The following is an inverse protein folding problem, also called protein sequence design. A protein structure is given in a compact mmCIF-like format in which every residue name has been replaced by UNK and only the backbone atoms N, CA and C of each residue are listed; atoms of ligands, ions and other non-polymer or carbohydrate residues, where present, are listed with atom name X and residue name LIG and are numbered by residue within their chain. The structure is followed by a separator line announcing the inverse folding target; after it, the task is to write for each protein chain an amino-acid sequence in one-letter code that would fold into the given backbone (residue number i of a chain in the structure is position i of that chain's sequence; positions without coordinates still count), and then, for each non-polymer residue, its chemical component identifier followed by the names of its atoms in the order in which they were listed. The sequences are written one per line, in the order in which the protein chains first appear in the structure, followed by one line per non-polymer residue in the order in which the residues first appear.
data_IF_854635692916
#
_entry.id   IF_854635692916
#
_cell.length_a   1.000
_cell.length_b   1.000
_cell.length_c   1.000
_cell.angle_alpha   90.00
_cell.angle_beta   90.00
_cell.angle_gamma   90.00
#
_symmetry.space_group_name_H-M   'P 1'
#
loop_
_entity.id
_entity.type
_entity.pdbx_description
1 polymer ?
#
# COMPACT_ATOMS: atom_id res chain seq x y z
N UNK A 1 3.11 -13.20 18.83
CA UNK A 1 4.25 -13.30 18.74
C UNK A 1 4.69 -11.90 17.59
N UNK A 2 5.74 -10.92 17.50
CA UNK A 2 5.71 -10.07 16.53
C UNK A 2 7.39 -9.67 16.11
N UNK A 3 7.39 -10.22 15.13
CA UNK A 3 8.83 -9.72 14.39
C UNK A 3 8.58 -8.53 13.93
N UNK A 4 9.67 -7.60 14.29
CA UNK A 4 9.35 -6.12 13.63
C UNK A 4 10.48 -6.39 12.03
N UNK A 5 9.98 -4.78 11.44
CA UNK A 5 10.85 -5.26 10.15
C UNK A 5 12.30 -4.03 10.66
N UNK A 6 13.67 -5.00 10.48
CA UNK A 6 14.87 -4.65 10.45
C UNK A 6 15.13 -3.20 10.09
N UNK A 7 14.63 -2.78 9.28
CA UNK A 7 15.02 -1.36 8.92
C UNK A 7 14.66 -0.31 9.61
N UNK A 8 13.18 -0.71 10.43
CA UNK A 8 12.59 0.43 11.42
C UNK A 8 12.68 -1.03 12.76
N UNK A 9 13.28 -1.32 13.63
CA UNK A 9 12.82 -1.72 15.17
C UNK A 9 12.00 -1.27 15.79
N UNK A 10 12.86 0.41 16.25
CA UNK A 10 12.94 0.85 17.42
C UNK A 10 11.29 1.18 17.66
N UNK A 11 10.20 1.98 17.06
CA UNK A 11 9.26 2.28 17.33
C UNK A 11 8.22 1.20 17.95
N UNK A 12 8.44 -0.33 17.21
CA UNK A 12 7.79 -1.36 17.82
C UNK A 12 8.35 -2.04 18.80
N UNK A 13 9.66 -1.71 18.76
CA UNK A 13 10.38 -2.20 20.23
C UNK A 13 9.76 -1.40 21.51
N UNK A 14 9.87 0.21 21.31
CA UNK A 14 9.33 1.15 22.59
C UNK A 14 8.03 1.07 22.36
N UNK A 15 6.62 0.58 21.55
CA UNK A 15 5.99 0.16 22.06
C UNK A 15 5.66 -1.17 23.14
N UNK A 16 6.05 -1.60 22.64
CA UNK A 16 6.23 -3.28 23.11
C UNK A 16 6.46 -2.96 24.89
N UNK A 17 6.97 -2.55 24.88
CA UNK A 17 8.22 -2.31 26.80
C UNK A 17 6.62 -1.25 27.14
N UNK A 18 5.95 -0.67 26.60
CA UNK A 18 4.33 0.10 27.10
C UNK A 18 3.70 -0.81 26.86
N UNK A 19 3.08 -1.87 26.07
CA UNK A 19 2.18 -2.77 26.06
C UNK A 19 2.34 -3.61 27.20
N UNK A 20 3.74 -4.32 27.36
CA UNK A 20 3.96 -5.53 28.44
C UNK A 20 4.11 -4.56 29.78
N UNK A 21 3.80 -3.17 29.88
CA UNK A 21 3.45 -2.99 31.68
C UNK A 21 1.73 -3.26 31.94
N UNK A 22 1.18 -3.57 31.02
CA UNK A 22 -0.28 -3.53 31.55
C UNK A 22 -0.85 -5.01 30.84
N UNK A 23 0.11 -6.01 30.05
CA UNK A 23 -0.83 -6.85 29.44
C UNK A 23 -0.03 -7.99 30.67
N UNK A 24 -0.69 -8.99 30.82
CA UNK A 24 -0.14 -10.39 31.28
C UNK A 24 1.13 -10.90 30.33
N UNK A 25 2.22 -10.94 31.19
CA UNK A 25 3.12 -11.53 30.59
C UNK A 25 3.05 -12.84 29.34
N UNK A 26 4.08 -12.51 28.21
CA UNK A 26 3.58 -14.07 27.59
C UNK A 26 2.26 -13.02 26.35
N UNK A 27 1.70 -12.33 26.44
CA UNK A 27 0.54 -12.32 25.89
C UNK A 27 1.43 -11.65 24.67
N UNK A 28 2.50 -10.40 24.98
CA UNK A 28 3.25 -9.95 23.64
C UNK A 28 4.24 -10.20 23.65
N UNK A 29 5.32 -10.52 23.00
CA UNK A 29 6.72 -11.02 22.20
C UNK A 29 7.00 -10.31 21.23
N UNK A 30 8.13 -9.52 21.36
CA UNK A 30 8.73 -8.51 20.27
C UNK A 30 10.07 -9.30 20.11
N UNK A 31 10.17 -9.77 18.70
CA UNK A 31 11.51 -10.28 18.25
C UNK A 31 11.62 -9.64 17.15
N UNK A 32 13.45 -9.06 16.85
CA UNK A 32 14.31 -8.55 16.39
C UNK A 32 14.94 -9.07 14.88
N UNK A 33 15.38 -9.35 13.71
CA UNK A 33 16.14 -9.90 12.64
C UNK A 33 15.50 -9.88 11.22
N UNK A 34 16.50 -10.90 10.86
CA UNK A 34 15.86 -10.98 9.21
C UNK A 34 15.10 -11.78 9.20
N UNK A 35 14.46 -12.03 7.63
CA UNK A 35 13.72 -12.66 7.91
C UNK A 35 13.84 -14.34 7.47
N UNK A 36 15.28 -14.40 6.94
CA UNK A 36 15.83 -15.79 6.78
C UNK A 36 15.48 -15.99 8.27
N UNK A 37 16.24 -15.16 9.22
CA UNK A 37 17.13 -16.13 10.66
C UNK A 37 15.76 -16.00 11.52
N UNK A 38 15.17 -15.10 11.66
CA UNK A 38 13.82 -15.37 12.69
C UNK A 38 12.43 -15.45 12.20
N UNK A 39 12.32 -14.66 10.95
CA UNK A 39 10.82 -15.01 10.35
C UNK A 39 10.79 -16.25 9.81
N UNK A 40 11.45 -17.19 9.01
CA UNK A 40 11.10 -18.35 8.05
C UNK A 40 10.89 -19.60 10.03
N UNK A 41 11.95 -19.37 10.67
CA UNK A 41 11.44 -20.41 11.68
C UNK A 41 10.77 -19.87 12.66
N UNK A 42 9.97 -18.73 12.96
CA UNK A 42 8.69 -18.41 13.66
C UNK A 42 7.92 -19.30 12.47
N UNK A 43 7.76 -18.48 11.01
CA UNK A 43 6.58 -19.31 10.25
C UNK A 43 6.01 -20.88 10.22
N UNK A 44 7.19 -21.20 10.59
CA UNK A 44 7.48 -22.70 9.88
C UNK A 44 7.00 -23.64 11.45
N UNK A 45 7.31 -22.77 12.88
CA UNK A 45 7.02 -23.34 13.90
C UNK A 45 6.07 -24.03 13.92
N UNK A 46 5.73 -25.40 14.68
CA UNK A 46 4.29 -26.18 14.84
C UNK A 46 3.39 -25.58 15.91
N UNK A 47 3.87 -24.90 16.59
CA UNK A 47 3.24 -24.10 17.46
C UNK A 47 2.37 -22.78 17.28
N UNK A 48 2.62 -22.21 16.05
CA UNK A 48 2.20 -21.01 14.98
C UNK A 48 0.98 -21.72 14.57
N UNK A 49 -0.56 -21.30 14.99
CA UNK A 49 -1.39 -21.33 14.62
C UNK A 49 -2.01 -20.43 13.60
N UNK A 50 -1.70 -19.30 13.85
CA UNK A 50 -2.25 -17.94 12.56
C UNK A 50 -0.69 -17.59 12.34
N UNK A 51 -0.39 -16.89 11.01
CA UNK A 51 0.26 -15.87 10.49
C UNK A 51 -0.47 -14.52 9.69
N UNK A 52 -0.11 -13.14 10.59
CA UNK A 52 -0.37 -12.43 10.05
C UNK A 52 0.86 -11.57 9.59
N UNK A 53 0.97 -11.35 8.00
CA UNK A 53 2.22 -10.54 7.54
C UNK A 53 1.48 -9.31 6.42
N UNK A 54 2.53 -8.38 6.91
CA UNK A 54 2.08 -6.97 5.79
C UNK A 54 3.93 -6.92 5.09
N UNK A 55 3.99 -6.57 3.66
CA UNK A 55 5.31 -6.98 3.07
C UNK A 55 5.21 -7.04 1.94
N UNK A 56 6.40 -7.65 0.65
CA UNK A 56 6.30 -7.78 -0.73
C UNK A 56 5.43 -9.03 -0.83
N UNK A 57 5.15 -8.64 -2.08
CA UNK A 57 4.32 -10.34 -2.51
C UNK A 57 5.30 -11.27 -2.41
N UNK A 58 6.45 -11.22 -3.02
CA UNK A 58 7.35 -12.47 -2.93
C UNK A 58 7.66 -12.68 -1.63
N UNK A 59 7.93 -11.99 -0.54
CA UNK A 59 8.11 -12.89 0.67
C UNK A 59 6.42 -13.17 1.29
N UNK A 60 5.44 -12.61 1.02
CA UNK A 60 3.75 -13.09 1.19
C UNK A 60 4.13 -14.36 0.79
N UNK A 61 4.27 -14.74 -0.33
CA UNK A 61 4.01 -15.88 -1.69
C UNK A 61 4.98 -17.09 -0.71
N UNK A 62 6.20 -16.62 -0.18
CA UNK A 62 7.51 -17.69 0.53
C UNK A 62 6.41 -17.86 2.20
N UNK A 63 5.82 -17.39 2.62
CA UNK A 63 4.87 -17.72 3.85
C UNK A 63 4.12 -18.77 3.59
N UNK A 64 3.28 -18.43 2.36
CA UNK A 64 1.74 -19.09 2.33
C UNK A 64 2.14 -20.53 2.22
N UNK A 65 3.66 -20.78 1.28
CA UNK A 65 3.56 -21.74 1.17
C UNK A 65 4.65 -22.42 2.27
N UNK A 66 5.49 -21.47 2.84
CA UNK A 66 5.81 -22.66 4.66
C UNK A 66 4.38 -22.38 5.44
N UNK A 67 3.41 -21.87 5.25
CA UNK A 67 2.57 -22.19 6.70
C UNK A 67 1.35 -23.49 5.61
N UNK A 68 1.24 -23.49 5.08
CA UNK A 68 0.33 -24.50 3.81
C UNK A 68 0.96 -26.43 4.67
N UNK A 69 1.59 -26.59 5.02
CA UNK A 69 1.58 -28.15 5.39
C UNK A 69 1.31 -28.26 6.46
N UNK A 70 1.25 -27.16 7.50
CA UNK A 70 0.26 -27.43 8.61
C UNK A 70 -0.84 -27.02 8.75
N UNK A 71 -1.31 -26.42 7.56
CA UNK A 71 -2.94 -26.11 7.48
C UNK A 71 -2.77 -24.51 8.11
N UNK A 72 -2.05 -23.92 8.72
CA UNK A 72 -1.87 -22.81 9.25
C UNK A 72 -2.81 -21.39 8.26
N UNK A 73 -3.82 -21.10 8.88
CA UNK A 73 -4.04 -19.66 8.58
C UNK A 73 -3.25 -18.45 8.24
N UNK A 74 -2.97 -17.94 7.19
CA UNK A 74 -2.59 -16.89 6.81
C UNK A 74 -3.30 -15.28 6.78
N UNK A 75 -2.73 -14.21 6.78
CA UNK A 75 -3.55 -13.31 6.50
C UNK A 75 -2.42 -12.59 6.23
N UNK A 76 -2.52 -11.96 4.82
CA UNK A 76 -1.28 -11.32 3.97
C UNK A 76 -1.68 -9.64 3.38
N UNK A 77 -1.40 -9.04 3.51
CA UNK A 77 -1.20 -7.32 2.91
C UNK A 77 0.00 -6.90 2.53
N UNK A 78 0.18 -7.15 1.69
CA UNK A 78 0.98 -7.20 0.26
C UNK A 78 0.89 -5.71 -0.75
N UNK A 79 2.27 -5.54 -2.09
CA UNK A 79 1.96 -4.70 -2.15
C UNK A 79 0.95 -4.00 -3.62
N UNK A 80 1.15 -3.29 -3.80
CA UNK A 80 -0.40 -2.63 -5.24
C UNK A 80 0.55 -1.90 -6.11
N UNK A 81 -0.38 -1.73 -7.17
CA UNK A 81 -0.04 -0.52 -8.44
C UNK A 81 -1.29 0.33 -8.53
N UNK A 82 -1.61 0.88 -7.62
CA UNK A 82 -3.16 0.96 -7.68
C UNK A 82 -3.35 2.65 -8.51
N UNK A 83 -4.38 2.42 -9.00
CA UNK A 83 -5.31 3.40 -9.70
C UNK A 83 -5.22 4.72 -9.12
N UNK A 84 -5.36 5.86 -9.57
CA UNK A 84 -6.24 6.97 -8.98
C UNK A 84 -6.26 7.93 -10.53
N UNK A 85 -8.04 7.52 -10.56
CA UNK A 85 -8.93 7.87 -11.92
C UNK A 85 -9.61 9.09 -11.64
N UNK A 86 -9.18 10.56 -12.59
CA UNK A 86 -9.60 11.70 -12.32
C UNK A 86 -10.81 11.83 -13.83
N UNK A 87 -11.78 11.91 -13.95
CA UNK A 87 -12.69 12.27 -14.54
C UNK A 87 -12.95 14.15 -14.55
N UNK A 88 -13.15 14.12 -16.11
CA UNK A 88 -13.38 15.88 -16.78
C UNK A 88 -14.55 16.29 -15.73
N UNK A 89 -15.34 15.53 -14.79
CA UNK A 89 -16.64 16.17 -13.85
C UNK A 89 -15.80 16.75 -12.61
N UNK A 90 -14.80 15.99 -12.41
CA UNK A 90 -14.19 16.19 -10.62
C UNK A 90 -14.01 17.34 -10.55
N UNK A 91 -14.14 17.88 -8.77
CA UNK A 91 -13.49 19.00 -8.60
C UNK A 91 -11.86 18.56 -8.53
N UNK A 92 -11.34 19.91 -9.85
CA UNK A 92 -9.77 19.41 -10.03
C UNK A 92 -9.12 19.62 -8.78
N UNK A 93 -9.92 21.23 -7.69
CA UNK A 93 -8.63 21.24 -6.42
C UNK A 93 -8.33 20.23 -5.46
N UNK A 94 -9.56 19.96 -5.89
CA UNK A 94 -9.37 18.79 -4.62
C UNK A 94 -8.77 17.20 -5.19
N UNK A 95 -9.18 17.02 -6.86
CA UNK A 95 -8.74 15.67 -7.07
C UNK A 95 -6.85 15.97 -7.72
N UNK A 96 -6.67 17.06 -7.88
CA UNK A 96 -4.72 17.62 -7.66
C UNK A 96 -3.93 17.23 -6.46
N UNK A 97 -4.77 18.12 -4.84
CA UNK A 97 -4.33 17.74 -3.78
C UNK A 97 -4.09 15.98 -3.81
N UNK A 98 -5.26 15.41 -4.16
CA UNK A 98 -5.74 13.90 -3.76
C UNK A 98 -4.43 13.26 -4.65
N UNK A 99 -3.95 13.48 -5.94
CA UNK A 99 -2.83 13.38 -6.31
C UNK A 99 -1.85 13.09 -5.52
N UNK A 100 -1.46 13.96 -4.84
CA UNK A 100 -0.14 14.36 -4.11
C UNK A 100 -0.16 13.55 -2.98
N UNK A 101 -1.52 14.09 -2.50
CA UNK A 101 -1.71 12.51 -1.36
C UNK A 101 -1.88 10.92 -1.53
N UNK A 102 -2.49 10.92 -2.30
CA UNK A 102 -2.56 9.19 -2.44
C UNK A 102 -1.46 8.69 -2.95
N UNK A 103 -0.42 9.74 -3.86
CA UNK A 103 0.66 8.92 -3.90
C UNK A 103 1.82 8.87 -2.59
N UNK A 104 1.46 9.61 -1.79
CA UNK A 104 2.19 9.30 -0.42
C UNK A 104 3.49 9.69 -0.88
N UNK A 105 3.19 11.02 -1.36
CA UNK A 105 4.92 11.77 -1.57
C UNK A 105 5.73 12.00 -0.03
N UNK A 106 5.08 12.91 0.74
CA UNK A 106 5.30 12.84 1.90
C UNK A 106 5.98 11.33 2.95
N UNK A 107 5.89 10.21 2.27
CA UNK A 107 6.56 8.92 2.94
C UNK A 107 7.37 8.29 1.32
N UNK A 108 7.85 9.39 0.61
CA UNK A 108 8.80 8.89 -0.36
C UNK A 108 8.10 7.97 -1.61
N UNK A 109 6.61 8.13 -1.11
CA UNK A 109 5.83 6.86 -2.11
C UNK A 109 5.73 5.38 -1.20
N UNK A 110 6.72 5.28 -0.14
CA UNK A 110 6.70 4.15 0.43
C UNK A 110 4.84 3.84 0.89
N UNK A 111 4.48 3.34 -0.04
CA UNK A 111 3.44 3.17 0.84
C UNK A 111 2.37 1.67 -0.14
N UNK A 112 1.88 1.04 0.43
CA UNK A 112 1.42 -0.23 -0.40
C UNK A 112 0.17 0.18 -1.08
N UNK A 113 -0.70 1.57 -0.50
CA UNK A 113 -1.59 2.21 -1.49
C UNK A 113 -1.20 3.87 -2.13
N UNK A 114 0.04 3.38 -2.71
CA UNK A 114 0.66 4.52 -3.29
C UNK A 114 -0.17 4.67 -4.29
N UNK A 115 -0.93 5.84 -4.93
CA UNK A 115 -1.51 6.00 -6.36
C UNK A 115 -1.03 6.21 -7.45
N UNK A 116 -0.15 5.24 -8.15
CA UNK A 116 1.09 5.49 -8.49
C UNK A 116 0.64 5.61 -10.27
N UNK A 117 -0.26 4.92 -10.44
CA UNK A 117 -1.01 4.97 -11.96
C UNK A 117 -2.01 6.41 -11.70
N UNK A 118 -1.76 7.21 -12.64
CA UNK A 118 -3.11 8.72 -11.96
C UNK A 118 -3.17 8.34 -13.63
N UNK A 119 -4.22 8.56 -13.72
CA UNK A 119 -5.14 8.27 -14.96
C UNK A 119 -6.00 9.66 -15.10
N UNK A 120 -5.85 10.40 -16.13
CA UNK A 120 -6.25 11.90 -16.34
C UNK A 120 -7.02 11.97 -17.72
N UNK A 121 -8.43 12.04 -17.29
CA UNK A 121 -8.92 12.36 -18.67
C UNK A 121 -8.61 13.59 -19.75
N UNK A 122 -8.84 12.98 -21.05
CA UNK A 122 -8.03 14.14 -22.05
C UNK A 122 -8.64 15.60 -21.83
N UNK A 123 -9.47 15.27 -21.52
CA UNK A 123 -10.00 16.86 -21.55
C UNK A 123 -9.74 17.84 -20.53
N UNK A 124 -8.89 17.45 -19.59
CA UNK A 124 -8.58 18.26 -18.39
C UNK A 124 -7.06 17.92 -18.15
N UNK A 125 -6.17 16.69 -19.05
CA UNK A 125 -5.15 16.63 -18.62
C UNK A 125 -3.93 17.71 -18.27
N UNK A 126 -4.09 18.55 -19.61
CA UNK A 126 -2.95 19.24 -19.45
C UNK A 126 -3.25 20.32 -17.95
N UNK A 127 -4.38 20.61 -17.39
CA UNK A 127 -4.77 21.54 -16.34
C UNK A 127 -4.43 20.54 -14.85
N UNK A 128 -4.27 19.38 -14.93
CA UNK A 128 -4.63 18.22 -13.63
C UNK A 128 -2.74 18.09 -13.94
N UNK A 129 -1.91 17.73 -15.14
CA UNK A 129 -0.72 18.00 -14.86
C UNK A 129 0.12 19.12 -14.73
N UNK A 130 -0.36 19.60 -14.90
CA UNK A 130 0.12 21.39 -14.43
C UNK A 130 -0.19 21.46 -13.27
N UNK A 131 -0.94 21.27 -12.44
CA UNK A 131 -1.52 21.35 -10.99
C UNK A 131 -0.71 20.70 -10.33
N UNK A 132 -0.55 19.24 -10.97
CA UNK A 132 0.53 18.46 -9.86
C UNK A 132 1.64 19.13 -10.14
N UNK A 133 2.20 19.27 -10.88
CA UNK A 133 3.55 20.06 -11.32
C UNK A 133 3.87 21.01 -10.51
N UNK A 134 2.81 22.00 -10.36
CA UNK A 134 2.90 22.79 -9.07
C UNK A 134 3.10 22.85 -7.70
N UNK A 135 2.04 21.56 -7.40
CA UNK A 135 2.03 21.29 -5.96
C UNK A 135 3.33 20.48 -5.88
N UNK A 136 4.11 19.65 -6.67
CA UNK A 136 5.15 19.06 -6.17
C UNK A 136 6.21 19.75 -6.26
N UNK A 137 6.50 21.21 -6.89
CA UNK A 137 7.21 22.39 -6.94
C UNK A 137 7.98 22.61 -5.45
N UNK A 138 6.33 23.06 -4.51
CA UNK A 138 6.25 23.26 -3.38
C UNK A 138 7.06 22.49 -2.20
N UNK A 139 6.71 21.06 -2.55
CA UNK A 139 7.61 19.84 -1.48
C UNK A 139 9.05 20.41 -1.27
N UNK A 140 9.33 20.30 -0.09
CA UNK A 140 10.79 20.11 0.87
C UNK A 140 11.15 19.15 0.84
N UNK A 141 12.40 18.83 0.42
CA UNK A 141 13.20 17.33 1.04
C UNK A 141 14.08 17.90 2.14
N UNK A 142 14.47 16.82 3.00
CA UNK A 142 15.06 17.20 4.17
C UNK A 142 15.09 16.43 5.28
N UNK A 143 15.79 16.65 5.98
CA UNK A 143 16.08 15.78 7.41
C UNK A 143 14.37 15.62 7.77
N UNK A 144 14.18 14.12 8.59
CA UNK A 144 13.14 13.54 8.83
C UNK A 144 12.58 14.76 9.99
N UNK A 145 13.86 14.93 10.58
CA UNK A 145 13.37 15.57 12.18
C UNK A 145 13.13 17.41 11.78
N UNK A 146 13.21 17.63 11.17
CA UNK A 146 13.31 19.17 10.53
C UNK A 146 11.76 19.40 10.20
N UNK A 147 11.24 20.67 11.31
CA UNK A 147 9.77 20.50 11.18
C UNK A 147 9.29 21.35 9.57
N UNK A 148 10.45 21.82 9.07
CA UNK A 148 10.32 21.96 7.36
C UNK A 148 10.09 21.30 6.43
N UNK A 149 10.83 20.01 6.65
CA UNK A 149 10.76 19.38 5.37
C UNK A 149 9.46 18.27 5.40
N UNK A 150 8.88 18.34 4.16
CA UNK A 150 7.88 17.42 3.89
C UNK A 150 8.22 16.47 3.60
N UNK A 151 8.99 16.07 3.08
CA UNK A 151 9.55 14.66 2.25
C UNK A 151 11.29 14.37 2.65
N UNK A 152 11.35 13.29 3.78
CA UNK A 152 12.68 12.31 4.27
C UNK A 152 13.48 11.78 2.99
N UNK A 153 14.59 11.37 3.65
CA UNK A 153 15.05 9.70 2.65
C UNK A 153 14.00 8.42 2.25
N UNK A 154 14.01 8.22 1.58
CA UNK A 154 13.99 6.24 1.06
C UNK A 154 14.54 5.93 2.26
N UNK A 155 14.17 4.35 3.07
CA UNK A 155 14.22 3.98 3.93
C UNK A 155 15.51 3.28 4.13
N UNK A 156 15.88 2.79 2.93
CA UNK A 156 17.47 1.82 2.50
C UNK A 156 17.85 2.46 1.14
N UNK A 157 19.44 1.88 0.76
CA UNK A 157 19.94 1.89 -0.25
C UNK A 157 19.57 0.94 -1.31
N UNK A 158 18.75 -0.37 -0.42
CA UNK A 158 18.54 -1.63 -1.67
C UNK A 158 16.96 -0.89 -1.65
N UNK A 159 16.39 0.19 -1.77
CA UNK A 159 15.02 1.07 -2.10
C UNK A 159 14.89 1.80 -2.92
N UNK A 160 16.10 2.68 -2.52
CA UNK A 160 16.65 3.66 -3.84
C UNK A 160 17.37 2.62 -4.91
N UNK A 161 18.11 1.74 -4.86
CA UNK A 161 18.45 0.87 -6.48
C UNK A 161 17.54 0.44 -6.79
N UNK A 162 15.97 -0.09 -6.20
CA UNK A 162 15.43 -0.38 -6.91
C UNK A 162 14.49 1.01 -7.54
N UNK A 163 14.54 1.91 -6.80
CA UNK A 163 13.48 3.55 -7.92
C UNK A 163 14.22 3.40 -8.92
N UNK A 164 15.78 3.62 -8.55
CA UNK A 164 16.63 3.78 -9.96
C UNK A 164 16.38 2.84 -10.93
N UNK A 165 16.40 1.88 -10.72
CA UNK A 165 15.69 0.77 -11.93
C UNK A 165 14.99 0.93 -12.54
N UNK A 166 14.00 1.56 -11.34
CA UNK A 166 12.77 1.60 -12.74
C UNK A 166 12.72 3.01 -13.38
N UNK A 167 13.28 3.92 -13.45
CA UNK A 167 13.70 5.29 -13.80
C UNK A 167 14.74 5.03 -15.04
N UNK A 168 15.57 3.45 -14.94
CA UNK A 168 16.31 3.69 -15.97
C UNK A 168 15.53 3.00 -17.23
N UNK A 169 14.62 2.24 -16.64
CA UNK A 169 13.68 1.11 -17.61
C UNK A 169 12.57 2.53 -18.54
N UNK A 170 12.06 3.48 -17.38
CA UNK A 170 10.88 4.84 -18.24
C UNK A 170 12.52 5.73 -19.17
N UNK A 171 13.72 5.77 -18.51
CA UNK A 171 14.40 6.68 -19.48
C UNK A 171 15.14 6.08 -20.61
N UNK A 172 14.82 4.29 -20.70
CA UNK A 172 15.01 4.18 -21.69
C UNK A 172 13.71 3.88 -22.82
N UNK A 173 12.46 4.23 -22.53
CA UNK A 173 11.35 4.56 -23.36
C UNK A 173 11.10 5.86 -23.74
N UNK A 174 11.40 6.13 -25.01
CA UNK A 174 10.98 6.61 -26.27
C UNK A 174 10.12 7.89 -25.87
N UNK A 175 9.03 7.20 -25.59
CA UNK A 175 7.75 8.33 -25.48
C UNK A 175 8.16 8.33 -23.73
N UNK A 176 8.33 8.04 -23.02
CA UNK A 176 8.56 8.51 -21.63
C UNK A 176 9.03 10.14 -20.97
N UNK A 177 8.95 10.87 -20.67
CA UNK A 177 9.00 12.14 -20.36
C UNK A 177 8.85 12.63 -18.71
N UNK A 178 9.91 12.77 -17.99
CA UNK A 178 10.54 12.89 -17.30
C UNK A 178 9.11 14.35 -16.71
N UNK A 179 8.38 14.76 -16.49
CA UNK A 179 7.27 16.51 -16.57
C UNK A 179 7.90 16.70 -15.02
N UNK A 180 8.72 16.31 -13.76
CA UNK A 180 9.02 16.65 -12.54
C UNK A 180 9.81 15.69 -11.62
N UNK A 181 10.67 15.90 -11.23
CA UNK A 181 11.54 15.08 -10.57
C UNK A 181 13.03 14.31 -11.24
N UNK A 182 12.74 13.31 -11.32
CA UNK A 182 13.76 12.10 -11.66
C UNK A 182 15.29 12.06 -11.13
N UNK A 183 15.43 12.77 -10.37
CA UNK A 183 17.01 13.25 -9.92
C UNK A 183 17.40 12.60 -8.78
N UNK A 184 18.83 11.96 -8.46
CA UNK A 184 18.92 11.82 -6.84
C UNK A 184 19.68 12.76 -6.74
N UNK A 185 19.26 13.72 -5.75
CA UNK A 185 20.15 15.43 -5.14
C UNK A 185 21.39 14.80 -4.63
N UNK A 186 22.76 15.89 -4.80
CA UNK A 186 23.99 15.30 -4.53
C UNK A 186 24.02 16.52 -3.67
N UNK A 187 25.18 16.53 -2.99
CA UNK A 187 25.56 17.46 -1.92
C UNK A 187 24.27 18.15 -0.96
N UNK A 188 25.26 18.93 0.08
CA UNK A 188 24.72 19.31 0.91
C UNK A 188 24.01 18.09 2.40
N UNK A 189 23.15 18.41 2.73
CA UNK A 189 22.74 17.78 3.86
C UNK A 189 22.09 16.04 3.24
N UNK A 190 22.26 16.36 1.46
CA UNK A 190 21.22 15.00 1.21
C UNK A 190 22.54 13.79 0.46
N UNK A 191 23.62 14.32 0.72
CA UNK A 191 24.72 13.07 0.54
C UNK A 191 24.82 12.17 1.40
N UNK A 192 24.19 12.35 2.68
CA UNK A 192 24.10 11.29 3.49
C UNK A 192 23.02 10.63 3.94
N UNK A 193 22.06 10.58 2.77
CA UNK A 193 20.90 9.85 3.19
C UNK A 193 20.36 9.65 1.51
N UNK A 194 19.76 8.61 1.51
CA UNK A 194 18.80 8.08 0.56
C UNK A 194 17.37 8.45 -0.43
N UNK A 195 18.00 10.07 -0.50
CA UNK A 195 17.08 11.01 -1.00
C UNK A 195 16.55 11.00 -2.63
N UNK A 196 15.56 10.91 -3.03
CA UNK A 196 15.41 11.30 -4.77
C UNK A 196 14.16 12.19 -4.76
N UNK A 197 14.19 12.87 -5.55
CA UNK A 197 13.07 13.84 -5.81
C UNK A 197 11.41 12.61 -5.87
N UNK A 198 10.77 14.05 -5.14
CA UNK A 198 8.84 13.21 -6.08
C UNK A 198 9.27 13.53 -7.58
N UNK A 199 8.85 12.56 -8.08
CA UNK A 199 8.93 11.88 -9.65
C UNK A 199 7.60 12.22 -10.06
N UNK A 200 7.15 12.48 -11.39
CA UNK A 200 5.66 12.72 -11.74
C UNK A 200 6.18 12.65 -13.63
N UNK A 201 5.76 11.34 -14.43
CA UNK A 201 5.62 11.00 -15.40
C UNK A 201 4.70 11.20 -16.46
N UNK A 202 5.08 11.16 -18.09
CA UNK A 202 4.34 11.07 -18.89
C UNK A 202 4.90 10.31 -19.99
N UNK A 203 3.32 9.87 -20.86
CA UNK A 203 4.27 8.89 -21.90
C UNK A 203 4.54 7.62 -21.45
N UNK A 204 4.23 6.98 -20.19
CA UNK A 204 4.83 5.32 -20.10
C UNK A 204 3.98 4.53 -20.49
N UNK A 205 4.77 3.44 -20.84
CA UNK A 205 3.07 2.57 -21.43
C UNK A 205 3.00 1.92 -20.63
N UNK A 206 1.36 1.68 -20.48
CA UNK A 206 0.96 0.98 -19.53
C UNK A 206 0.98 -0.28 -19.60
N UNK A 207 1.73 -0.64 -20.57
CA UNK A 207 2.46 -2.46 -20.57
C UNK A 207 3.62 -2.34 -19.78
N UNK A 208 4.72 -1.48 -19.43
CA UNK A 208 5.51 -1.15 -19.47
C UNK A 208 5.91 -1.36 -17.55
N UNK A 209 6.69 -2.06 -17.28
CA UNK A 209 7.20 -2.60 -15.98
C UNK A 209 6.81 -1.62 -14.82
N UNK A 210 7.40 -0.19 -14.99
CA UNK A 210 7.08 0.92 -14.27
C UNK A 210 5.63 1.09 -13.97
N UNK A 211 5.06 1.01 -15.14
CA UNK A 211 3.27 1.20 -15.17
C UNK A 211 2.50 -0.15 -14.48
N UNK A 212 3.31 -1.29 -14.45
CA UNK A 212 2.52 -2.65 -13.86
C UNK A 212 3.46 -3.34 -12.29
N UNK A 213 4.14 -2.67 -11.98
CA UNK A 213 5.22 -3.61 -11.16
C UNK A 213 5.44 -2.40 -10.01
N UNK A 214 4.95 -2.52 -9.20
CA UNK A 214 5.53 -1.60 -7.52
C UNK A 214 6.54 -0.78 -6.96
N UNK A 215 6.70 -0.06 -7.48
CA UNK A 215 8.47 0.50 -7.49
C UNK A 215 8.58 0.61 -6.09
N UNK A 216 7.54 1.00 -5.09
CA UNK A 216 7.67 1.36 -4.07
C UNK A 216 8.90 2.96 -3.73
N UNK A 217 8.35 3.56 -4.39
CA UNK A 217 9.21 4.96 -4.24
C UNK A 217 8.62 6.14 -4.99
N UNK A 218 9.08 7.77 -4.86
CA UNK A 218 8.23 8.82 -4.88
C UNK A 218 8.16 8.67 -6.97
N UNK A 219 7.42 7.53 -7.39
CA UNK A 219 7.66 7.54 -8.75
C UNK A 219 5.94 7.19 -9.46
N UNK A 220 5.31 8.44 -10.01
CA UNK A 220 4.14 8.28 -10.41
C UNK A 220 4.15 8.43 -11.91
N UNK A 221 2.90 7.88 -12.64
CA UNK A 221 3.01 7.60 -13.80
C UNK A 221 1.36 8.56 -14.62
N UNK A 222 1.54 9.74 -14.90
CA UNK A 222 0.51 10.19 -16.04
C UNK A 222 0.03 9.33 -17.06
N UNK A 223 -0.91 9.28 -17.08
CA UNK A 223 -1.85 7.94 -17.93
C UNK A 223 -3.14 8.77 -18.94
N UNK A 224 -3.46 9.27 -19.66
CA UNK A 224 -4.05 10.01 -20.27
C UNK A 224 -5.57 8.59 -20.86
N UNK A 225 -6.71 9.21 -20.79
CA UNK A 225 -7.75 8.26 -21.50
C UNK A 225 -9.16 9.07 -21.80
N UNK A 226 -9.84 8.20 -22.72
CA UNK A 226 -10.72 9.02 -23.24
C UNK A 226 -12.32 8.34 -22.46
N UNK A 227 -12.58 7.44 -22.70
CA UNK A 227 -13.83 6.70 -21.84
C UNK A 227 -13.71 6.44 -20.59
N UNK A 228 -14.67 5.89 -20.05
CA UNK A 228 -14.71 5.53 -18.87
C UNK A 228 -14.27 3.97 -18.99
N UNK A 229 -15.31 3.44 -19.75
CA UNK A 229 -14.70 1.97 -20.26
C UNK A 229 -13.23 1.18 -20.26
N UNK A 230 -13.18 2.41 -21.22
CA UNK A 230 -10.81 2.59 -21.38
C UNK A 230 -10.73 2.69 -19.88
N UNK A 231 -10.50 3.61 -19.29
CA UNK A 231 -9.70 3.47 -18.35
C UNK A 231 -10.74 2.24 -17.08
N UNK A 232 -11.31 1.69 -16.74
CA UNK A 232 -11.89 0.65 -16.12
C UNK A 232 -11.17 -0.40 -16.38
N UNK A 233 -11.15 -0.87 -17.56
CA UNK A 233 -10.15 -2.03 -18.29
C UNK A 233 -8.83 -1.58 -17.68
N UNK A 234 -8.07 -0.79 -18.17
CA UNK A 234 -6.90 -0.25 -17.62
C UNK A 234 -6.47 -0.24 -16.55
N UNK A 235 -7.23 0.00 -15.67
CA UNK A 235 -7.15 0.33 -14.29
C UNK A 235 -7.00 -1.24 -13.84
N UNK A 236 -7.72 -1.69 -14.06
CA UNK A 236 -7.89 -3.64 -13.86
C UNK A 236 -7.12 -4.21 -14.07
N UNK A 237 -6.30 -4.23 -15.18
CA UNK A 237 -5.21 -4.41 -15.88
C UNK A 237 -3.89 -4.52 -15.60
N UNK A 238 -3.78 -5.57 -14.39
CA UNK A 238 -2.40 -5.54 -13.62
C UNK A 238 -3.05 -6.45 -12.67
N UNK A 239 -1.73 -7.42 -12.18
CA UNK A 239 -1.78 -8.28 -11.01
C UNK A 239 -2.34 -8.43 -9.59
N UNK A 240 -2.18 -6.70 -9.60
CA UNK A 240 -2.60 -6.08 -7.99
C UNK A 240 -3.91 -5.74 -8.10
N UNK A 241 -4.54 -5.79 -6.54
CA UNK A 241 -5.71 -5.00 -6.41
C UNK A 241 -6.32 -4.68 -4.67
N UNK A 242 -5.02 -3.49 -4.36
CA UNK A 242 -5.45 -3.34 -3.33
C UNK A 242 -5.94 -2.17 -3.23
N UNK A 243 -5.79 -1.46 -3.52
CA UNK A 243 -6.71 0.53 -3.72
C UNK A 243 -7.54 0.93 -4.71
N UNK A 244 -7.61 1.64 -4.85
CA UNK A 244 -8.55 2.30 -6.42
C UNK A 244 -9.21 4.07 -5.69
N UNK A 245 -8.78 4.71 -6.47
CA UNK A 245 -9.69 6.20 -6.21
C UNK A 245 -9.92 6.65 -7.25
N UNK A 246 -11.42 7.40 -7.01
CA UNK A 246 -12.26 8.05 -8.18
C UNK A 246 -12.48 8.96 -7.86
N UNK A 247 -12.24 10.55 -8.87
CA UNK A 247 -12.46 11.65 -8.36
C UNK A 247 -13.93 11.88 -9.61
N UNK A 248 -15.14 12.17 -9.51
CA UNK A 248 -15.90 12.59 -10.32
C UNK A 248 -16.99 13.33 -9.41
N UNK A 249 -17.61 14.14 -9.98
CA UNK A 249 -19.44 14.31 -9.20
C UNK A 249 -20.71 13.60 -10.05
N UNK A 250 -20.10 12.36 -11.08
CA UNK A 250 -21.18 11.51 -11.27
C UNK A 250 -21.70 10.54 -10.31
N UNK A 251 -22.57 10.44 -9.35
CA UNK A 251 -22.75 9.36 -8.58
C UNK A 251 -23.12 8.15 -9.30
N UNK A 252 -23.72 8.29 -10.41
CA UNK A 252 -23.63 6.24 -11.10
C UNK A 252 -23.12 6.31 -11.64
N UNK A 253 -21.51 7.10 -11.99
CA UNK A 253 -20.24 6.57 -12.62
C UNK A 253 -19.56 6.38 -11.11
N UNK A 254 -19.73 6.60 -10.25
CA UNK A 254 -19.02 6.52 -8.56
C UNK A 254 -19.36 5.15 -8.24
N UNK A 255 -20.74 4.76 -8.51
CA UNK A 255 -21.39 3.71 -8.13
C UNK A 255 -21.29 2.34 -9.01
N UNK A 256 -20.82 2.51 -10.66
CA UNK A 256 -20.50 1.76 -11.39
C UNK A 256 -19.01 1.17 -11.11
N UNK A 257 -18.17 2.32 -10.96
CA UNK A 257 -16.94 2.46 -10.31
C UNK A 257 -16.47 1.63 -9.20
N UNK A 258 -17.23 1.38 -8.33
CA UNK A 258 -17.20 0.64 -6.83
C UNK A 258 -17.70 -0.74 -7.18
N UNK A 259 -18.40 -1.22 -8.55
CA UNK A 259 -19.11 -2.47 -8.55
C UNK A 259 -17.92 -3.23 -9.39
N UNK A 260 -17.49 -2.33 -10.25
CA UNK A 260 -16.01 -3.17 -11.48
C UNK A 260 -14.64 -3.30 -11.01
N UNK A 261 -14.60 -2.20 -10.00
CA UNK A 261 -13.03 -1.95 -9.96
C UNK A 261 -12.51 -3.75 -8.68
N UNK A 262 -11.50 -4.20 -9.47
CA UNK A 262 -10.95 -5.27 -8.95
C UNK A 262 -9.93 -4.71 -7.87
N UNK A 263 -10.55 -3.83 -7.05
CA UNK A 263 -9.48 -3.50 -5.51
C UNK A 263 -10.25 -3.81 -4.18
N UNK A 264 -9.70 -3.95 -3.36
CA UNK A 264 -10.23 -4.27 -1.82
C UNK A 264 -10.43 -2.94 -0.81
N UNK A 265 -9.82 -1.82 -1.51
CA UNK A 265 -10.25 -0.90 -0.84
C UNK A 265 -10.45 0.54 -1.78
N UNK A 266 -11.61 0.17 -1.68
CA UNK A 266 -12.18 1.50 -3.21
C UNK A 266 -12.06 3.15 -2.54
N UNK A 267 -12.17 3.81 -2.93
CA UNK A 267 -12.42 5.57 -2.66
C UNK A 267 -12.92 6.49 -3.39
N UNK A 268 -13.43 7.11 -3.00
CA UNK A 268 -14.79 8.23 -3.92
C UNK A 268 -14.25 9.87 -3.14
N UNK A 269 -13.73 10.68 -4.23
CA UNK A 269 -13.98 12.08 -3.46
C UNK A 269 -13.14 11.84 -2.75
N UNK A 270 -11.72 11.23 -2.30
CA UNK A 270 -11.01 11.12 -1.56
C UNK A 270 -10.04 9.87 -1.61
N UNK A 271 -8.89 10.36 -0.43
CA UNK A 271 -7.85 9.85 -0.40
C UNK A 271 -7.26 9.42 0.99
N UNK A 272 -7.62 8.72 1.87
CA UNK A 272 -6.80 8.77 3.36
C UNK A 272 -6.62 7.54 3.30
N UNK A 273 -6.05 7.30 4.32
CA UNK A 273 -5.61 6.27 5.20
C UNK A 273 -6.54 4.87 5.71
N UNK A 274 -5.96 3.74 5.89
CA UNK A 274 -7.51 2.46 6.11
C UNK A 274 -7.58 3.67 7.71
N UNK A 275 -8.67 2.88 8.15
CA UNK A 275 -9.36 3.56 9.47
C UNK A 275 -9.35 2.03 10.40
N UNK A 276 -9.21 2.42 11.78
CA UNK A 276 -9.99 1.59 12.58
C UNK A 276 -11.66 1.05 12.01
N UNK A 277 -11.57 -0.21 12.44
CA UNK A 277 -13.01 -0.60 12.36
C UNK A 277 -13.98 -0.66 11.10
N UNK A 278 -13.09 -0.06 10.09
CA UNK A 278 -13.47 -1.06 8.79
C UNK A 278 -11.91 -1.56 7.61
N UNK A 279 -13.26 -2.61 7.16
CA UNK A 279 -12.28 -3.55 6.50
C UNK A 279 -11.44 -3.17 5.43
N UNK A 280 -10.19 -3.78 5.89
CA UNK A 280 -8.86 -3.63 4.80
C UNK A 280 -8.50 -4.85 4.15
N UNK A 281 -8.05 -4.94 3.05
CA UNK A 281 -7.15 -5.85 2.44
C UNK A 281 -7.43 -5.74 1.10
N UNK A 282 -6.41 -6.36 0.45
CA UNK A 282 -6.37 -6.63 -0.98
C UNK A 282 -7.18 -7.89 -1.40
N UNK A 283 -7.40 -7.43 -3.49
CA UNK A 283 -7.69 -8.70 -4.12
C UNK A 283 -6.72 -9.41 -4.78
N UNK A 284 -6.77 -10.17 -5.34
CA UNK A 284 -5.75 -10.62 -6.48
C UNK A 284 -4.38 -11.23 -5.84
N UNK A 285 -3.07 -10.55 -6.79
CA UNK A 285 -1.82 -10.50 -5.86
C UNK A 285 -1.35 -9.56 -4.30
N UNK A 286 -2.54 -9.16 -3.68
CA UNK A 286 -2.27 -8.00 -3.70
C UNK A 286 -2.49 -8.34 -2.04
N UNK A 287 -3.40 -10.00 -2.00
CA UNK A 287 -3.28 -9.60 -0.43
C UNK A 287 -4.02 -11.15 -0.35
N UNK A 288 -4.24 -12.53 1.26
CA UNK A 288 -5.14 -12.66 1.46
C UNK A 288 -5.77 -12.52 2.47
N UNK A 289 -7.18 -12.72 2.82
CA UNK A 289 -7.78 -12.03 4.27
C UNK A 289 -8.24 -10.73 4.14
N UNK A 290 -8.50 -9.99 5.20
CA UNK A 290 -9.18 -9.25 5.50
C UNK A 290 -8.84 -8.50 6.88
N UNK A 291 -8.16 -7.51 7.07
CA UNK A 291 -7.77 -6.68 8.68
C UNK A 291 -8.55 -5.47 9.09
N UNK A 292 -8.32 -4.96 9.96
CA UNK A 292 -9.15 -3.45 10.57
C UNK A 292 -10.32 -3.45 11.17
N UNK A 293 -11.59 -4.74 10.87
CA UNK A 293 -12.89 -4.60 11.22
C UNK A 293 -12.46 -5.43 12.08
N UNK A 294 -13.45 -5.33 13.40
CA UNK A 294 -13.48 -6.05 14.48
C UNK A 294 -13.72 -7.29 14.49
N UNK A 295 -14.65 -8.34 13.44
CA UNK A 295 -15.10 -9.40 13.08
C UNK A 295 -13.32 -9.69 12.77
N UNK A 296 -12.84 -9.04 11.79
CA UNK A 296 -12.15 -10.21 11.41
C UNK A 296 -10.28 -9.97 12.16
N UNK A 297 -10.70 -8.89 13.21
CA UNK A 297 -9.87 -9.01 14.18
C UNK A 297 -9.47 -9.94 14.84
N UNK A 298 -10.65 -10.15 15.67
CA UNK A 298 -11.36 -11.59 16.58
C UNK A 298 -11.60 -13.00 15.60
N UNK A 299 -11.70 -13.50 14.49
CA UNK A 299 -11.02 -14.14 13.96
C UNK A 299 -9.58 -14.49 13.78
N UNK A 300 -8.97 -13.39 14.04
CA UNK A 300 -7.32 -13.75 13.72
C UNK A 300 -6.90 -14.21 14.95
N UNK A 301 -7.35 -13.69 16.19
CA UNK A 301 -6.89 -14.20 17.22
C UNK A 301 -7.59 -15.41 17.93
N UNK A 302 -8.83 -16.05 17.95
CA UNK A 302 -9.63 -16.77 18.36
C UNK A 302 -10.05 -17.92 17.08
N UNK A 303 -9.91 -18.88 18.04
CA UNK A 303 -10.43 -20.24 17.13
C UNK A 303 -12.48 -20.53 17.50
N UNK A 304 -12.98 -20.27 16.56
CA UNK A 304 -14.41 -21.28 16.65
C UNK A 304 -14.83 -22.47 17.01
N UNK A 305 -15.57 -22.97 18.15
CA UNK A 305 -15.89 -24.39 18.34
C UNK A 305 -17.67 -24.72 18.12
N UNK A 306 -18.31 -25.16 17.73
CA UNK A 306 -19.28 -25.68 17.77
C UNK A 306 -19.50 -26.69 18.59
N UNK A 307 -20.74 -26.17 19.81
CA UNK A 307 -20.84 -27.05 20.90
C UNK A 307 -22.25 -27.33 21.32
N UNK A 308 -22.14 -28.66 21.21
CA UNK A 308 -24.00 -29.37 21.17
C UNK A 308 -24.26 -30.19 22.61
N UNK A 309 -24.70 -29.82 23.51
CA UNK A 309 -25.24 -30.18 24.82
C UNK A 309 -26.69 -30.90 24.76
N UNK A 310 -26.67 -32.07 24.69
CA UNK A 310 -27.81 -33.10 25.08
C UNK A 310 -27.98 -33.26 26.86
N UNK A 311 -29.12 -32.75 27.33
CA UNK A 311 -28.69 -32.75 28.39
C UNK A 311 -29.85 -33.60 29.29
N UNK A 312 -30.05 -34.73 28.26
CA UNK A 312 -30.90 -35.90 28.44
C UNK A 312 -32.20 -35.38 28.75
N UNK A 313 -32.95 -36.89 29.00
CA UNK A 313 -34.60 -36.39 30.09
C UNK A 313 -34.45 -35.81 31.40
N UNK A 314 -34.52 -34.29 31.97
CA UNK A 314 -34.22 -34.16 33.20
C UNK A 314 -35.65 -34.95 33.22
N UNK A 315 -35.30 -35.52 34.62
CA UNK A 315 -36.46 -36.31 35.29
C UNK A 315 -37.04 -34.66 36.68
N UNK A 316 -37.56 -34.23 36.12
CA UNK A 316 -37.89 -32.56 36.87
C UNK A 316 -39.73 -33.10 36.89
N UNK A 317 -39.59 -34.28 37.64
CA UNK A 317 -40.70 -34.55 38.16
C UNK A 317 -40.61 -35.58 39.19
N UNK A 318 -40.30 -35.28 40.25
CA UNK A 318 -40.08 -35.90 41.86
C UNK A 318 -40.42 -35.00 42.96
#
# INVERSE_FOLDING_TARGET
MLKTAEQAPFCALLLSEIFQQELPPGVLNVISGYGEECGEPLVSHEMVRKVTFTGSFSVGKIIAEKAAPKLCPVTLELGGKNPNIIMSDADLDIAIQGVIDGMRYTRQGQACTAGSRVYIQEKIYDKVMNGVVEKLSKLKMGNALDEVSDIGAIISEEQLKRTLHYMDIAKQTSSAKVVHGGNQPTGGDYKNGFFYEPTFMSGVPVDSPVCQEEIFGPVACAIPFKTFEEVMQSANDTPFGLSAVLWTQNLSRALEFVEDIEAGFVQVNQCVAPRANVSYGGLKMSGLGKEYAFDSMINHFTQSKTVLINRGKSNIDS
#
